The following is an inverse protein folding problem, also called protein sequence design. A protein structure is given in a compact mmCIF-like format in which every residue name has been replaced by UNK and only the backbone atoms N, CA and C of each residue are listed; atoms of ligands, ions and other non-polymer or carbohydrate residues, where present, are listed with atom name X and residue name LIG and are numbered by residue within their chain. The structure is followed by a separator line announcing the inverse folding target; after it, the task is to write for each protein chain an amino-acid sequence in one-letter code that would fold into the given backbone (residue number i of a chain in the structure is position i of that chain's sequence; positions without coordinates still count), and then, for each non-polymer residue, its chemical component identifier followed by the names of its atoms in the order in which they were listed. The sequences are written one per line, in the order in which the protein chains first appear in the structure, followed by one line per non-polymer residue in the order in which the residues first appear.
data_IF_735789650074
#
_entry.id   IF_735789650074
#
_cell.length_a   1.000
_cell.length_b   1.000
_cell.length_c   1.000
_cell.angle_alpha   90.00
_cell.angle_beta   90.00
_cell.angle_gamma   90.00
#
_symmetry.space_group_name_H-M   'P 1'
#
loop_
_entity.id
_entity.type
_entity.pdbx_description
1 polymer ?
#
# COMPACT_ATOMS: atom_id res chain seq x y z
N UNK A 1 30.65 -1.91 -20.81
CA UNK A 1 29.41 -2.50 -21.24
C UNK A 1 28.84 -3.28 -19.80
N UNK A 2 27.24 -2.15 -19.40
CA UNK A 2 26.29 -2.40 -18.14
C UNK A 2 25.76 -3.63 -18.68
N UNK A 3 25.52 -4.53 -17.75
CA UNK A 3 25.05 -5.56 -17.85
C UNK A 3 23.58 -5.34 -17.31
N UNK A 4 22.90 -5.71 -18.42
CA UNK A 4 21.05 -5.39 -18.74
C UNK A 4 20.87 -6.07 -17.35
N UNK A 5 20.93 -5.23 -16.05
CA UNK A 5 19.86 -6.25 -14.84
C UNK A 5 18.88 -6.83 -15.06
N UNK A 6 18.84 -8.26 -14.99
CA UNK A 6 17.78 -9.00 -15.45
C UNK A 6 16.52 -8.88 -14.27
N UNK A 7 15.70 -7.78 -14.90
CA UNK A 7 13.98 -7.83 -14.51
C UNK A 7 13.78 -8.76 -13.47
N UNK A 8 14.12 -8.07 -11.97
CA UNK A 8 13.63 -9.23 -10.87
C UNK A 8 12.42 -9.38 -10.39
N UNK A 9 11.42 -10.67 -11.01
CA UNK A 9 10.44 -10.63 -10.65
C UNK A 9 10.49 -11.93 -10.19
N UNK A 10 9.63 -11.25 -8.71
CA UNK A 10 9.75 -12.38 -7.63
C UNK A 10 8.47 -13.15 -7.98
N UNK A 11 8.71 -15.04 -8.15
CA UNK A 11 7.67 -15.36 -8.29
C UNK A 11 7.26 -15.93 -7.09
N UNK A 12 5.84 -15.34 -6.51
CA UNK A 12 5.48 -16.81 -5.66
C UNK A 12 5.53 -17.86 -5.55
N UNK A 13 6.00 -18.93 -4.66
CA UNK A 13 5.79 -20.47 -4.84
C UNK A 13 4.58 -21.04 -4.79
N UNK A 14 3.39 -20.44 -5.40
CA UNK A 14 1.97 -20.47 -5.72
C UNK A 14 1.85 -20.66 -7.06
N UNK A 15 3.19 -19.74 -8.05
CA UNK A 15 2.92 -19.35 -9.31
C UNK A 15 2.05 -18.73 -9.93
N UNK A 16 1.49 -18.01 -9.00
CA UNK A 16 0.39 -17.18 -9.74
C UNK A 16 0.68 -15.76 -9.93
N UNK A 17 1.03 -14.97 -11.56
CA UNK A 17 1.96 -14.68 -12.14
C UNK A 17 0.88 -13.08 -11.81
N UNK A 18 0.20 -13.09 -11.39
CA UNK A 18 -0.61 -11.54 -11.13
C UNK A 18 -0.10 -11.03 -9.90
N UNK A 19 -0.16 -11.90 -9.01
CA UNK A 19 0.33 -11.73 -7.55
C UNK A 19 2.13 -11.48 -7.38
N UNK A 20 3.05 -11.60 -8.43
CA UNK A 20 4.08 -11.49 -8.55
C UNK A 20 4.84 -10.43 -8.50
N UNK A 21 5.62 -10.18 -7.00
CA UNK A 21 6.42 -8.94 -6.42
C UNK A 21 7.08 -8.60 -7.79
N UNK A 22 6.36 -7.05 -8.29
CA UNK A 22 7.51 -6.42 -9.81
C UNK A 22 7.88 -4.85 -8.80
N UNK A 23 8.92 -4.91 -8.61
CA UNK A 23 9.36 -3.17 -7.79
C UNK A 23 9.17 -2.23 -9.03
N UNK A 24 8.07 -1.32 -8.66
CA UNK A 24 8.08 -0.71 -9.96
C UNK A 24 8.92 0.46 -9.40
N UNK A 25 9.27 1.30 -8.59
CA UNK A 25 10.28 2.09 -8.36
C UNK A 25 11.67 1.86 -8.45
N UNK A 26 12.45 0.22 -8.73
CA UNK A 26 13.22 0.13 -9.30
C UNK A 26 13.23 0.26 -11.17
N UNK A 27 12.07 0.36 -11.52
CA UNK A 27 11.58 0.07 -13.05
C UNK A 27 11.38 1.46 -13.38
N UNK A 28 10.58 2.14 -12.68
CA UNK A 28 9.81 3.33 -13.14
C UNK A 28 9.64 4.81 -12.34
N UNK A 29 10.81 5.01 -10.84
CA UNK A 29 10.89 5.78 -10.10
C UNK A 29 10.73 7.41 -10.43
N UNK A 30 9.54 7.96 -10.98
CA UNK A 30 9.57 9.58 -11.44
C UNK A 30 8.81 9.95 -10.87
N UNK A 31 8.16 9.88 -9.60
CA UNK A 31 7.38 11.00 -8.78
C UNK A 31 7.92 11.19 -7.36
N UNK A 32 8.37 12.65 -7.31
CA UNK A 32 8.56 12.58 -6.31
C UNK A 32 7.32 12.74 -5.30
N UNK A 33 7.79 12.97 -3.76
CA UNK A 33 6.75 12.68 -3.01
C UNK A 33 6.27 11.25 -2.17
N UNK A 34 5.15 11.26 -1.85
CA UNK A 34 5.14 10.24 -0.69
C UNK A 34 3.99 8.88 -1.26
N UNK A 35 3.86 7.70 -1.27
CA UNK A 35 2.84 6.78 -1.33
C UNK A 35 2.55 6.22 0.20
N UNK A 36 1.18 6.46 0.81
CA UNK A 36 0.71 5.77 1.55
C UNK A 36 0.41 4.47 1.22
N UNK A 37 0.74 3.30 1.71
CA UNK A 37 0.26 2.19 1.81
C UNK A 37 -0.61 1.65 2.51
N UNK A 38 -1.98 1.35 2.70
CA UNK A 38 -2.81 0.76 3.84
C UNK A 38 -3.45 -0.88 3.38
N UNK A 39 -3.09 -1.22 4.72
CA UNK A 39 -3.35 -2.94 4.76
C UNK A 39 -5.06 -2.52 5.46
N UNK A 40 -5.83 -3.30 4.79
CA UNK A 40 -7.35 -3.09 5.53
C UNK A 40 -7.85 -4.60 5.46
N UNK A 41 -8.86 -4.89 6.46
CA UNK A 41 -9.51 -6.31 6.30
C UNK A 41 -10.71 -5.73 7.63
N UNK A 42 -11.88 -5.30 6.89
CA UNK A 42 -13.41 -5.71 7.54
C UNK A 42 -12.86 -3.65 8.44
N UNK A 43 -12.65 -2.35 8.01
CA UNK A 43 -12.22 -1.14 7.87
C UNK A 43 -13.42 -0.29 7.68
N UNK A 44 -14.85 -0.68 7.18
CA UNK A 44 -15.57 0.32 5.97
C UNK A 44 -15.93 1.72 7.71
N UNK A 45 -16.05 0.97 8.75
CA UNK A 45 -16.42 1.77 10.07
C UNK A 45 -14.93 3.03 9.69
N UNK A 46 -13.94 2.54 9.89
CA UNK A 46 -12.59 3.18 10.25
C UNK A 46 -12.06 4.58 8.99
N UNK A 47 -12.35 3.99 7.80
CA UNK A 47 -12.00 4.37 6.80
C UNK A 47 -12.33 5.88 6.60
N UNK A 48 -13.54 6.14 6.92
CA UNK A 48 -14.36 7.89 6.88
C UNK A 48 -13.79 8.79 7.49
N UNK A 49 -12.82 8.42 9.15
CA UNK A 49 -11.73 8.69 9.55
C UNK A 49 -10.29 9.09 9.25
N UNK A 50 -9.48 7.86 8.86
CA UNK A 50 -8.06 7.33 8.30
C UNK A 50 -8.11 7.73 7.12
N UNK A 51 -9.04 8.05 5.87
CA UNK A 51 -8.64 7.93 4.51
C UNK A 51 -8.53 10.45 4.66
N UNK A 52 -9.36 10.68 4.93
CA UNK A 52 -8.59 12.23 4.82
C UNK A 52 -8.13 12.67 4.75
N UNK A 53 -7.22 12.48 6.31
CA UNK A 53 -6.08 13.27 6.86
C UNK A 53 -4.77 12.42 5.82
N UNK A 54 -4.76 11.29 5.60
CA UNK A 54 -3.97 10.84 4.62
C UNK A 54 -3.84 11.14 2.82
N UNK A 55 -5.18 10.92 2.32
CA UNK A 55 -5.33 11.47 1.10
C UNK A 55 -4.61 13.02 0.88
N UNK A 56 -4.96 13.85 1.97
CA UNK A 56 -4.15 15.29 1.73
C UNK A 56 -2.57 15.34 2.00
N UNK A 57 -2.42 14.17 2.81
CA UNK A 57 -1.17 14.23 2.72
C UNK A 57 0.13 13.58 2.37
N UNK A 58 -0.50 13.17 1.14
CA UNK A 58 0.48 12.04 -0.34
C UNK A 58 -0.42 12.20 -1.24
N UNK A 59 1.03 11.99 -2.30
CA UNK A 59 0.76 12.37 -3.69
C UNK A 59 0.19 10.99 -4.24
N UNK A 60 0.00 9.40 -3.55
CA UNK A 60 -0.63 8.71 -4.02
C UNK A 60 -1.37 7.74 -2.59
N UNK A 61 -2.17 7.24 -2.62
CA UNK A 61 -2.52 6.21 -1.73
C UNK A 61 -2.87 5.16 -2.21
N UNK A 62 -2.74 3.82 -1.71
CA UNK A 62 -2.82 2.66 -2.15
C UNK A 62 -3.65 1.64 -0.87
N UNK A 63 -4.66 1.28 -1.21
CA UNK A 63 -5.60 0.75 -0.12
C UNK A 63 -5.58 -0.64 -0.71
N UNK A 64 -4.83 -1.73 0.08
CA UNK A 64 -4.52 -2.82 0.01
C UNK A 64 -6.04 -3.36 0.64
N UNK A 65 -7.06 -4.44 0.08
CA UNK A 65 -7.78 -5.06 0.90
C UNK A 65 -7.83 -6.23 0.91
N UNK A 66 -7.62 -7.16 1.98
CA UNK A 66 -7.64 -8.24 2.35
C UNK A 66 -8.72 -9.46 2.45
N UNK A 67 -9.45 -9.32 1.72
CA UNK A 67 -10.60 -9.83 1.80
C UNK A 67 -12.05 -9.20 2.72
N UNK A 68 -11.75 -8.23 2.27
CA UNK A 68 -13.19 -7.76 3.46
C UNK A 68 -14.76 -7.93 3.25
N UNK A 69 -15.23 -7.94 3.80
CA UNK A 69 -16.87 -8.04 3.75
C UNK A 69 -17.72 -7.15 4.13
N UNK A 70 -17.73 -6.19 4.73
CA UNK A 70 -18.33 -4.96 5.11
C UNK A 70 -18.30 -3.81 4.30
N UNK A 71 -17.91 -4.04 3.12
CA UNK A 71 -18.44 -2.88 2.09
C UNK A 71 -16.69 -1.88 2.13
N UNK A 72 -15.48 -2.39 2.80
CA UNK A 72 -14.52 -1.68 2.96
C UNK A 72 -13.69 -0.99 1.78
N UNK A 73 -13.74 -1.84 0.96
CA UNK A 73 -13.16 -1.17 -0.44
C UNK A 73 -13.75 -0.31 -1.52
N UNK A 74 -15.28 -0.40 -1.57
CA UNK A 74 -16.39 0.39 -1.83
C UNK A 74 -16.58 2.10 -1.17
N UNK A 75 -16.37 1.95 0.49
CA UNK A 75 -16.20 2.82 1.58
C UNK A 75 -14.99 3.53 1.13
N UNK A 76 -13.53 2.87 0.59
CA UNK A 76 -12.46 4.08 0.47
C UNK A 76 -12.84 4.71 -0.64
N UNK A 77 -13.11 3.96 -1.96
CA UNK A 77 -13.43 4.57 -3.01
C UNK A 77 -14.96 5.96 -2.99
N UNK A 78 -15.49 5.93 -2.55
CA UNK A 78 -16.53 6.97 -1.89
C UNK A 78 -16.14 7.98 -0.99
N UNK A 79 -15.19 7.86 0.00
CA UNK A 79 -14.56 8.60 0.46
C UNK A 79 -13.25 9.24 -0.20
N UNK A 80 -12.74 8.81 -0.89
CA UNK A 80 -11.35 9.72 -1.63
C UNK A 80 -12.86 10.40 -2.93
N UNK A 81 -13.84 9.66 -3.51
CA UNK A 81 -14.50 10.48 -4.73
C UNK A 81 -15.36 11.72 -3.87
N UNK A 82 -15.64 11.43 -2.36
CA UNK A 82 -15.73 13.11 -2.03
C UNK A 82 -15.22 14.09 -1.29
N UNK A 83 -13.73 13.77 -1.37
CA UNK A 83 -12.76 14.97 -1.06
C UNK A 83 -12.09 15.50 -2.36
N UNK A 84 -12.43 14.35 -3.69
CA UNK A 84 -12.26 15.12 -4.92
C UNK A 84 -10.65 14.73 -5.21
N UNK A 85 -10.36 13.57 -4.50
CA UNK A 85 -9.20 13.07 -4.73
C UNK A 85 -8.64 11.34 -5.45
N UNK A 86 -10.25 11.37 -5.50
CA UNK A 86 -10.40 9.71 -6.25
C UNK A 86 -9.15 9.84 -6.96
N UNK A 87 -8.45 10.38 -7.91
CA UNK A 87 -7.17 10.31 -8.86
C UNK A 87 -5.99 9.80 -7.79
N UNK A 88 -6.21 10.27 -6.58
CA UNK A 88 -4.83 9.78 -5.71
C UNK A 88 -5.13 8.35 -5.08
N UNK A 89 -5.98 7.73 -5.44
CA UNK A 89 -6.84 6.34 -4.52
C UNK A 89 -5.82 5.04 -5.63
N UNK A 90 -5.50 4.05 -4.82
CA UNK A 90 -5.56 2.97 -6.07
C UNK A 90 -6.27 1.82 -4.53
N UNK A 91 -7.18 1.40 -5.28
CA UNK A 91 -7.54 0.30 -4.32
C UNK A 91 -7.22 -1.21 -5.08
N UNK A 92 -6.60 -1.89 -4.06
CA UNK A 92 -5.81 -3.28 -5.06
C UNK A 92 -6.90 -4.59 -4.16
N UNK A 93 -7.12 -5.38 -4.30
CA UNK A 93 -7.64 -6.98 -3.68
C UNK A 93 -6.34 -7.44 -3.47
N UNK A 94 -6.52 -8.33 -2.20
CA UNK A 94 -4.98 -9.35 -1.83
C UNK A 94 -6.29 -10.56 -1.33
N UNK A 95 -7.07 -11.75 -1.95
CA UNK A 95 -7.81 -12.63 -1.65
C UNK A 95 -7.05 -13.65 -1.23
N UNK A 96 -5.99 -13.29 -0.33
CA UNK A 96 -5.73 -14.75 0.47
C UNK A 96 -5.49 -14.63 1.92
N UNK A 97 -5.72 -15.67 2.45
CA UNK A 97 -5.64 -15.61 4.35
C UNK A 97 -3.98 -15.51 4.21
N UNK A 98 -3.66 -14.58 5.04
CA UNK A 98 -2.56 -13.66 4.96
C UNK A 98 -2.41 -14.23 6.66
N UNK A 99 -1.43 -15.12 6.62
CA UNK A 99 -0.41 -15.47 7.91
C UNK A 99 -0.26 -14.34 8.96
N UNK A 100 -1.06 -14.86 9.81
CA UNK A 100 -0.82 -13.67 11.76
C UNK A 100 0.53 -13.44 11.98
N UNK A 101 1.06 -12.61 12.51
CA UNK A 101 1.92 -12.41 13.33
C UNK A 101 2.22 -13.70 14.75
N UNK A 102 2.98 -14.24 14.67
CA UNK A 102 3.44 -15.14 15.69
C UNK A 102 3.94 -16.54 14.85
N UNK A 103 3.27 -17.72 15.66
CA UNK A 103 3.58 -19.22 14.76
C UNK A 103 3.23 -19.35 13.15
N UNK A 104 1.79 -18.73 13.14
CA UNK A 104 1.55 -18.43 11.81
C UNK A 104 2.17 -18.15 11.01
N UNK A 105 3.06 -16.97 11.05
CA UNK A 105 4.10 -16.16 10.58
C UNK A 105 5.33 -17.03 10.14
N UNK A 106 6.14 -17.77 11.17
CA UNK A 106 6.80 -18.74 11.38
C UNK A 106 6.91 -19.87 10.74
N UNK A 107 5.74 -20.68 10.50
CA UNK A 107 5.20 -21.75 10.07
C UNK A 107 4.88 -21.16 8.34
N UNK A 108 4.68 -19.69 7.45
CA UNK A 108 4.50 -19.98 6.14
C UNK A 108 5.93 -19.20 5.76
N UNK A 109 6.12 -20.00 4.19
CA UNK A 109 7.18 -19.66 3.78
C UNK A 109 7.38 -18.50 2.88
N UNK A 110 8.74 -17.67 3.29
CA UNK A 110 8.08 -15.74 2.89
C UNK A 110 8.03 -16.02 1.46
N UNK A 111 7.93 -16.78 0.54
CA UNK A 111 7.71 -16.69 -0.76
C UNK A 111 6.06 -17.25 -1.12
N UNK A 112 5.58 -17.43 -0.02
CA UNK A 112 4.50 -18.08 -0.39
C UNK A 112 3.08 -16.67 -0.23
N UNK A 113 2.33 -16.86 -1.13
CA UNK A 113 1.03 -15.81 -1.58
C UNK A 113 0.57 -15.11 0.28
N UNK A 114 0.55 -16.93 1.13
CA UNK A 114 0.14 -16.75 2.26
C UNK A 114 0.71 -15.85 3.14
N UNK A 115 1.99 -15.57 3.07
CA UNK A 115 2.77 -15.28 4.02
C UNK A 115 2.61 -13.61 4.46
N UNK A 116 3.02 -13.33 5.09
CA UNK A 116 2.90 -11.39 5.45
C UNK A 116 3.97 -10.95 5.35
N UNK A 117 5.02 -11.73 5.01
CA UNK A 117 6.07 -11.00 4.64
C UNK A 117 6.13 -10.79 3.20
N UNK A 118 5.62 -11.91 2.03
CA UNK A 118 4.98 -12.02 0.38
C UNK A 118 4.18 -11.14 0.54
N UNK A 119 3.00 -10.94 1.42
CA UNK A 119 2.35 -9.51 1.16
C UNK A 119 2.48 -8.26 1.42
N UNK A 120 3.39 -8.10 2.08
CA UNK A 120 3.77 -6.60 2.41
C UNK A 120 4.68 -6.12 0.86
N UNK A 121 5.48 -7.38 0.71
CA UNK A 121 6.45 -7.38 -0.38
C UNK A 121 5.65 -6.14 -1.67
N UNK A 122 4.50 -7.47 -1.87
CA UNK A 122 3.45 -7.53 -3.08
C UNK A 122 2.94 -5.91 -2.84
N UNK A 123 2.17 -5.65 -1.86
CA UNK A 123 1.40 -4.23 -1.37
C UNK A 123 3.02 -2.99 -1.50
N UNK A 124 3.91 -2.89 -1.07
CA UNK A 124 4.73 -2.37 -1.31
C UNK A 124 5.79 -1.85 -2.89
N UNK A 125 5.11 -3.44 -3.78
CA UNK A 125 5.73 -3.33 -5.14
C UNK A 125 4.80 -2.29 -6.18
N UNK A 126 3.80 -2.03 -5.48
CA UNK A 126 3.08 -1.03 -6.48
C UNK A 126 3.04 0.83 -6.09
N UNK A 127 4.11 1.26 -4.91
CA UNK A 127 4.70 2.38 -5.39
C UNK A 127 5.42 2.64 -6.23
N UNK A 128 5.22 4.27 -6.63
CA UNK A 128 5.56 4.86 -7.67
C UNK A 128 6.35 5.76 -7.39
N UNK A 129 6.35 6.57 -6.14
CA UNK A 129 7.36 7.59 -5.51
C UNK A 129 8.38 7.60 -4.87
N UNK A 130 9.29 8.38 -4.82
CA UNK A 130 10.40 8.05 -3.70
C UNK A 130 10.64 7.77 -2.63
N UNK A 131 9.19 7.94 -1.75
CA UNK A 131 9.06 7.89 -0.81
C UNK A 131 7.93 6.90 -0.17
N UNK A 132 7.64 5.99 0.72
CA UNK A 132 6.49 4.92 1.06
C UNK A 132 6.66 5.30 2.63
N UNK A 133 4.78 5.19 2.91
CA UNK A 133 4.34 5.11 4.08
C UNK A 133 3.86 3.98 4.19
N UNK A 134 4.09 2.82 5.63
CA UNK A 134 2.95 2.07 5.88
C UNK A 134 2.11 2.82 6.77
N UNK A 135 0.65 2.27 6.42
CA UNK A 135 -0.24 3.06 7.46
C UNK A 135 -1.47 1.60 7.43
N UNK A 136 -2.35 1.95 8.90
CA UNK A 136 -3.37 0.61 9.06
C UNK A 136 -4.11 1.58 8.97
N UNK A 137 -5.04 0.64 8.72
CA UNK A 137 -7.04 1.38 8.81
C UNK A 137 -7.46 1.69 9.66
N UNK A 138 -6.91 1.78 10.89
CA UNK A 138 -7.42 2.09 12.49
C UNK A 138 -6.85 3.18 12.61
N UNK A 139 -5.41 3.68 11.54
CA UNK A 139 -4.66 4.79 12.07
C UNK A 139 -5.15 6.18 11.87
N UNK A 140 -5.52 7.75 12.67
CA UNK A 140 -6.24 8.89 12.16
C UNK A 140 -5.33 9.79 13.01
N UNK A 141 -4.48 10.36 11.18
CA UNK A 141 -3.30 11.29 10.83
C UNK A 141 -4.52 12.34 11.37
N UNK A 142 -3.55 13.15 12.65
CA UNK A 142 -4.11 14.58 13.00
C UNK A 142 -3.68 15.98 11.88
N UNK A 143 -4.57 16.60 12.22
CA UNK A 143 -3.91 18.21 11.64
C UNK A 143 -2.28 18.30 11.81
N UNK A 144 -1.56 18.03 13.24
CA UNK A 144 -0.57 18.19 13.27
C UNK A 144 0.30 17.52 12.30
N UNK A 145 0.02 16.06 12.36
CA UNK A 145 0.46 14.96 11.38
C UNK A 145 0.35 15.54 9.87
N UNK A 146 -0.10 15.86 9.24
CA UNK A 146 -0.92 16.81 7.93
C UNK A 146 0.43 17.46 7.62
N UNK A 147 0.42 18.40 8.50
CA UNK A 147 1.51 19.28 8.60
C UNK A 147 3.00 19.18 8.41
N UNK A 148 3.07 18.15 9.44
CA UNK A 148 4.82 17.41 9.49
C UNK A 148 4.83 16.64 8.45
N UNK A 149 3.77 16.00 8.06
CA UNK A 149 4.11 15.19 6.42
C UNK A 149 4.16 16.44 5.01
N UNK A 150 3.61 17.28 5.00
CA UNK A 150 3.88 18.42 3.81
C UNK A 150 4.95 18.77 4.18
N UNK A 151 6.00 19.14 5.32
CA UNK A 151 7.08 20.18 5.38
C UNK A 151 8.02 19.17 5.24
N UNK A 152 8.05 18.03 5.56
CA UNK A 152 8.73 16.81 4.89
C UNK A 152 9.11 16.58 3.68
N UNK A 153 8.05 16.60 2.60
CA UNK A 153 7.63 16.55 1.62
C UNK A 153 8.50 17.46 0.85
N UNK A 154 8.05 18.62 1.36
CA UNK A 154 8.78 19.95 0.82
C UNK A 154 10.43 19.73 0.96
N UNK A 155 10.67 19.64 2.09
CA UNK A 155 12.22 19.51 2.17
C UNK A 155 13.15 18.09 1.67
N UNK A 156 12.34 16.87 1.03
CA UNK A 156 12.64 16.12 0.37
C UNK A 156 12.73 16.42 -0.94
N UNK A 157 11.87 17.24 -1.34
CA UNK A 157 11.58 18.01 -3.25
C UNK A 157 12.89 18.23 -3.44
N UNK A 158 13.84 18.73 -2.75
CA UNK A 158 15.79 19.31 -2.75
C UNK A 158 15.49 19.74 -4.21
#
# INVERSE_FOLDING_TARGET
MIESRSRAKWKNREGLSEYAVRWNWVEDSSGSGFTAVLRVKDEARSLPWVLPGVLRSVEQTIVVDNGSTDGTPEVALEVAEGLGLGERLRVLSYPFAVSRCGPEHLWTYPDSVHSLTYFYNWSFSHVLTRYALKWDGDMVLTPEGERVLRDLAWQLQG
#
